data_IF_880646835155
#
_entry.id   IF_880646835155
#
_cell.length_a   1.000
_cell.length_b   1.000
_cell.length_c   1.000
_cell.angle_alpha   90.00
_cell.angle_beta   90.00
_cell.angle_gamma   90.00
#
_symmetry.space_group_name_H-M   'P 1'
#
loop_
_entity.id
_entity.type
_entity.pdbx_description
1 polymer ?
#
# COMPACT_ATOMS: atom_id res chain seq x y z
N UNK A 1 15.23 -22.73 -0.58
CA UNK A 1 14.21 -21.93 -1.00
C UNK A 1 14.60 -20.51 -0.90
N UNK A 2 13.99 -19.99 -2.24
CA UNK A 2 14.70 -18.79 -2.45
C UNK A 2 14.52 -17.92 -1.55
N UNK A 3 15.87 -16.68 -1.21
CA UNK A 3 15.94 -15.59 -0.73
C UNK A 3 15.80 -14.38 -1.98
N UNK A 4 14.28 -14.67 -2.26
CA UNK A 4 13.65 -13.23 -2.88
C UNK A 4 14.77 -12.36 -2.54
N UNK A 5 15.44 -11.83 -3.87
CA UNK A 5 16.48 -10.30 -3.33
C UNK A 5 16.22 -9.20 -2.60
N UNK A 6 16.62 -8.38 -1.84
CA UNK A 6 16.04 -6.99 -1.51
C UNK A 6 15.39 -6.04 -2.46
N UNK A 7 16.01 -6.49 -3.30
CA UNK A 7 15.28 -5.96 -4.81
C UNK A 7 14.22 -5.63 -5.01
N UNK A 8 13.78 -7.33 -5.37
CA UNK A 8 12.81 -7.78 -5.70
C UNK A 8 11.53 -7.51 -4.33
N UNK A 9 11.72 -7.16 -3.27
CA UNK A 9 11.10 -6.98 -2.23
C UNK A 9 11.04 -5.28 -1.96
N UNK A 10 11.74 -5.02 -2.06
CA UNK A 10 11.84 -3.36 -2.47
C UNK A 10 10.72 -2.91 -3.95
N UNK A 11 10.78 -3.33 -5.03
CA UNK A 11 9.95 -3.27 -6.30
C UNK A 11 8.77 -3.69 -5.96
N UNK A 12 8.61 -5.12 -4.93
CA UNK A 12 6.76 -5.60 -4.03
C UNK A 12 6.11 -4.23 -3.78
N UNK A 13 7.38 -3.65 -2.71
CA UNK A 13 6.55 -2.79 -1.55
C UNK A 13 6.53 -1.54 -2.52
N UNK A 14 7.17 -1.25 -3.61
CA UNK A 14 6.72 -0.08 -4.29
C UNK A 14 5.45 -0.16 -5.09
N UNK A 15 5.38 -1.41 -5.60
CA UNK A 15 3.96 -1.32 -6.38
C UNK A 15 2.79 -1.75 -5.82
N UNK A 16 2.86 -2.20 -4.31
CA UNK A 16 1.91 -2.38 -3.42
C UNK A 16 1.81 -1.06 -2.56
N UNK A 17 2.71 0.13 -2.85
CA UNK A 17 2.17 1.65 -2.08
C UNK A 17 1.18 1.95 -3.06
N UNK A 18 1.73 1.94 -4.50
CA UNK A 18 1.29 2.65 -6.27
C UNK A 18 -0.66 2.29 -5.94
N UNK A 19 -0.55 0.58 -6.23
CA UNK A 19 -1.64 -0.07 -5.81
C UNK A 19 -2.51 0.77 -4.71
N UNK A 20 -2.11 0.60 -3.47
CA UNK A 20 -2.77 1.30 -2.30
C UNK A 20 -2.96 3.05 -2.56
N UNK A 21 -2.21 3.51 -3.06
CA UNK A 21 -2.42 5.28 -3.72
C UNK A 21 -3.28 5.02 -4.60
N UNK A 22 -3.44 4.42 -5.37
CA UNK A 22 -4.59 4.30 -6.43
C UNK A 22 -5.96 3.57 -5.66
N UNK A 23 -6.05 2.63 -4.87
CA UNK A 23 -7.70 2.68 -4.03
C UNK A 23 -7.63 4.00 -3.32
N UNK A 24 -6.80 4.56 -2.65
CA UNK A 24 -7.16 5.88 -2.00
C UNK A 24 -7.95 6.93 -2.83
N UNK A 25 -7.33 7.18 -4.04
CA UNK A 25 -7.77 8.22 -5.03
C UNK A 25 -9.03 7.65 -5.68
N UNK A 26 -9.57 6.42 -6.14
CA UNK A 26 -10.51 5.80 -6.25
C UNK A 26 -11.71 6.03 -5.01
N UNK A 27 -11.40 5.55 -4.03
CA UNK A 27 -12.29 5.60 -2.84
C UNK A 27 -12.08 7.27 -2.27
N UNK A 28 -11.57 8.04 -2.77
CA UNK A 28 -11.46 9.37 -2.41
C UNK A 28 -12.45 10.29 -3.18
N UNK A 29 -12.16 9.82 -4.41
CA UNK A 29 -13.88 10.36 -5.09
C UNK A 29 -14.97 9.55 -5.30
N UNK A 30 -15.07 8.71 -4.62
CA UNK A 30 -16.43 8.06 -3.92
C UNK A 30 -16.89 8.75 -3.08
N UNK A 31 -18.67 9.07 -3.27
CA UNK A 31 -19.25 9.82 -1.47
C UNK A 31 -20.42 9.10 -1.13
N UNK A 32 -19.90 8.07 -0.11
CA UNK A 32 -20.97 7.31 0.77
C UNK A 32 -20.83 7.33 2.20
N UNK A 33 -20.70 6.61 2.73
CA UNK A 33 -20.48 6.06 4.06
C UNK A 33 -19.33 4.98 4.01
N UNK A 34 -20.25 4.28 2.67
CA UNK A 34 -18.97 2.65 2.42
C UNK A 34 -17.46 3.61 2.07
N UNK A 35 -17.31 4.25 0.91
CA UNK A 35 -16.14 4.55 0.49
C UNK A 35 -15.19 5.33 1.84
N UNK A 36 -15.73 5.94 2.28
CA UNK A 36 -15.45 6.34 3.96
C UNK A 36 -14.51 5.58 4.47
N UNK A 37 -15.51 3.86 4.48
CA UNK A 37 -14.57 3.26 5.51
C UNK A 37 -13.26 2.63 4.81
N UNK A 38 -13.42 2.35 3.26
CA UNK A 38 -12.65 1.84 2.45
C UNK A 38 -11.52 2.70 1.97
N UNK A 39 -11.70 4.07 2.19
CA UNK A 39 -10.63 4.91 2.29
C UNK A 39 -9.57 4.92 3.64
N UNK A 40 -10.33 4.82 4.71
CA UNK A 40 -9.26 4.39 6.14
C UNK A 40 -9.02 3.06 5.83
N UNK A 41 -9.48 2.21 5.67
CA UNK A 41 -8.84 0.87 5.48
C UNK A 41 -7.49 0.93 4.43
N UNK A 42 -7.55 2.12 3.05
CA UNK A 42 -6.79 1.76 2.32
C UNK A 42 -5.47 2.49 2.89
N UNK A 43 -6.13 3.47 3.39
CA UNK A 43 -4.83 4.29 3.98
C UNK A 43 -4.27 3.62 4.91
N UNK A 44 -4.61 2.93 6.34
CA UNK A 44 -4.14 1.97 7.20
C UNK A 44 -2.85 1.27 6.08
N UNK A 45 -3.41 0.09 5.17
CA UNK A 45 -2.82 -0.87 4.42
C UNK A 45 -1.90 0.04 3.44
N UNK A 46 -1.72 1.68 3.06
CA UNK A 46 -0.47 2.13 2.56
C UNK A 46 0.06 2.75 3.85
N UNK A 47 0.21 2.56 5.06
CA UNK A 47 0.83 3.18 6.09
C UNK A 47 1.65 2.00 6.47
N UNK A 48 0.99 0.56 6.25
CA UNK A 48 1.81 -0.52 6.56
C UNK A 48 2.38 -1.25 5.34
N UNK A 49 2.13 -0.88 4.41
CA UNK A 49 3.11 -0.68 3.18
C UNK A 49 4.05 0.03 3.17
N UNK A 50 3.93 1.11 3.76
CA UNK A 50 5.17 2.01 3.88
C UNK A 50 6.28 1.86 5.20
N UNK A 51 5.95 0.94 6.09
CA UNK A 51 6.59 1.21 7.28
C UNK A 51 7.26 -0.47 7.03
N UNK A 52 6.55 -1.58 6.08
CA UNK A 52 7.23 -2.52 5.74
C UNK A 52 8.46 -2.16 4.24
N UNK A 53 7.97 -1.39 3.69
CA UNK A 53 9.18 -0.99 2.45
C UNK A 53 10.47 -0.14 3.59
N UNK A 54 10.23 0.34 4.57
CA UNK A 54 10.93 1.10 4.87
C UNK A 54 12.24 0.05 5.96
N UNK A 55 11.51 -1.29 6.77
CA UNK A 55 11.85 -2.14 7.05
C UNK A 55 12.79 -2.85 6.07
N UNK A 56 12.63 -2.99 4.53
CA UNK A 56 13.34 -3.74 3.55
C UNK A 56 14.58 -2.86 2.87
N UNK A 57 14.39 -1.24 3.65
CA UNK A 57 15.57 -0.35 2.82
C UNK A 57 16.70 -0.61 4.42
N UNK A 58 15.94 -1.03 5.47
CA UNK A 58 17.18 -1.48 6.58
C UNK A 58 17.82 -2.51 5.96
#
# INVERSE_FOLDING_TARGET
MLQASLKEKRSAAKTAMLCSMGALAVTGFMRGRGARTLHLWAAAALIGFSIWHHNLYR
#
